data_IF_345783065377
#
_entry.id   IF_345783065377
#
_cell.length_a   1.000
_cell.length_b   1.000
_cell.length_c   1.000
_cell.angle_alpha   90.00
_cell.angle_beta   90.00
_cell.angle_gamma   90.00
#
_symmetry.space_group_name_H-M   'P 1'
#
loop_
_entity.id
_entity.type
_entity.pdbx_description
1 polymer ?
#
# COMPACT_ATOMS: atom_id res chain seq x y z
N UNK A 1 -31.31 2.42 -10.79
CA UNK A 1 -30.33 1.77 -11.27
C UNK A 1 -29.40 1.49 -9.91
N UNK A 2 -29.62 0.51 -9.52
CA UNK A 2 -28.36 0.17 -7.89
C UNK A 2 -26.79 0.17 -8.27
N UNK A 3 -26.80 1.29 -7.61
CA UNK A 3 -24.91 1.39 -7.75
C UNK A 3 -24.72 -0.01 -7.39
N UNK A 4 -24.89 -0.56 -5.81
CA UNK A 4 -24.05 -1.94 -5.52
C UNK A 4 -24.32 -2.95 -6.53
N UNK A 5 -25.11 -3.19 -7.73
CA UNK A 5 -24.99 -3.71 -8.60
C UNK A 5 -23.61 -3.50 -9.57
N UNK A 6 -23.24 -2.70 -9.93
CA UNK A 6 -22.05 -1.75 -10.90
C UNK A 6 -20.59 -2.38 -9.83
N UNK A 7 -20.73 -1.99 -8.80
CA UNK A 7 -19.52 -2.75 -7.95
C UNK A 7 -19.19 -3.71 -8.29
N UNK A 8 -20.36 -4.81 -7.64
CA UNK A 8 -20.01 -5.85 -7.44
C UNK A 8 -19.79 -6.57 -9.61
N UNK A 9 -20.42 -6.55 -10.34
CA UNK A 9 -19.78 -6.12 -11.51
C UNK A 9 -18.16 -6.49 -11.95
N UNK A 10 -17.97 -5.28 -11.30
CA UNK A 10 -16.58 -4.53 -11.22
C UNK A 10 -15.74 -5.40 -10.36
N UNK A 11 -15.86 -5.71 -9.54
CA UNK A 11 -15.45 -6.52 -8.43
C UNK A 11 -15.02 -8.40 -9.29
N UNK A 12 -16.10 -8.58 -9.64
CA UNK A 12 -15.77 -10.03 -10.26
C UNK A 12 -15.29 -9.83 -11.72
N UNK A 13 -15.23 -9.15 -12.51
CA UNK A 13 -14.82 -8.95 -13.76
C UNK A 13 -12.43 -8.92 -13.65
N UNK A 14 -12.83 -7.95 -12.25
CA UNK A 14 -10.97 -8.28 -11.53
C UNK A 14 -10.44 -9.68 -11.46
N UNK A 15 -11.44 -10.70 -10.53
CA UNK A 15 -10.82 -11.94 -10.47
C UNK A 15 -9.76 -12.95 -10.94
N UNK A 16 -9.94 -12.73 -12.47
CA UNK A 16 -8.93 -12.69 -13.26
C UNK A 16 -7.65 -12.43 -12.61
N UNK A 17 -7.30 -10.76 -13.03
CA UNK A 17 -6.13 -9.81 -12.71
C UNK A 17 -5.60 -10.13 -11.73
N UNK A 18 -6.56 -10.59 -10.64
CA UNK A 18 -6.48 -10.85 -9.12
C UNK A 18 -5.50 -11.75 -9.43
N UNK A 19 -6.33 -12.77 -9.75
CA UNK A 19 -5.40 -14.64 -9.41
C UNK A 19 -4.13 -14.26 -10.36
N UNK A 20 -4.27 -13.69 -11.03
CA UNK A 20 -2.53 -13.58 -11.98
C UNK A 20 -1.87 -13.18 -11.24
N UNK A 21 -2.12 -12.04 -10.42
CA UNK A 21 -0.93 -11.19 -9.66
C UNK A 21 -0.77 -11.89 -8.44
N UNK A 22 -1.66 -12.52 -7.64
CA UNK A 22 -1.86 -13.27 -6.72
C UNK A 22 -0.38 -14.91 -6.79
N UNK A 23 -1.00 -15.36 -7.86
CA UNK A 23 -0.31 -16.28 -8.19
C UNK A 23 1.58 -16.01 -8.13
N UNK A 24 1.93 -14.78 -8.66
CA UNK A 24 3.42 -13.83 -8.91
C UNK A 24 3.97 -13.93 -7.63
N UNK A 25 2.65 -13.37 -6.45
CA UNK A 25 3.46 -13.07 -5.16
C UNK A 25 3.58 -14.06 -4.27
N UNK A 26 3.16 -15.42 -4.13
CA UNK A 26 2.16 -16.41 -3.56
C UNK A 26 3.50 -17.61 -4.35
N UNK A 27 3.51 -17.72 -5.18
CA UNK A 27 4.32 -18.79 -6.05
C UNK A 27 3.49 -20.22 -6.08
N UNK A 28 1.97 -20.31 -5.36
CA UNK A 28 1.51 -21.06 -5.10
C UNK A 28 0.18 -20.95 -5.30
N UNK A 29 -0.69 -21.65 -5.84
CA UNK A 29 -2.34 -21.76 -6.00
C UNK A 29 -3.41 -21.72 -5.41
N UNK A 30 -3.33 -22.26 -4.30
CA UNK A 30 -4.36 -22.27 -2.90
C UNK A 30 -4.11 -21.02 -2.50
N UNK A 31 -2.83 -20.65 -1.86
CA UNK A 31 -2.72 -19.23 -1.26
C UNK A 31 -3.05 -17.97 -2.13
N UNK A 32 -2.95 -18.30 -3.77
CA UNK A 32 -3.13 -17.17 -4.74
C UNK A 32 -4.77 -17.08 -4.66
N UNK A 33 -5.94 -18.12 -4.75
CA UNK A 33 -6.80 -18.24 -4.80
C UNK A 33 -7.46 -17.93 -3.02
N UNK A 34 -7.23 -17.97 -1.69
CA UNK A 34 -7.24 -17.15 -0.73
C UNK A 34 -7.40 -15.99 -0.86
N UNK A 35 -6.04 -15.58 -1.26
CA UNK A 35 -5.71 -14.34 -1.36
C UNK A 35 -6.65 -13.31 -2.08
N UNK A 36 -6.96 -14.09 -3.12
CA UNK A 36 -7.70 -12.85 -4.22
C UNK A 36 -9.43 -13.00 -3.82
N UNK A 37 -9.66 -14.26 -2.62
CA UNK A 37 -10.76 -14.31 -2.07
C UNK A 37 -11.09 -13.08 -0.71
N UNK A 38 -9.75 -13.22 -0.12
CA UNK A 38 -9.71 -12.42 1.42
C UNK A 38 -9.58 -10.76 0.48
N UNK A 39 -9.41 -10.81 -0.86
CA UNK A 39 -9.25 -8.84 -1.53
C UNK A 39 -10.69 -8.85 -1.76
N UNK A 40 -10.92 -9.93 -2.27
CA UNK A 40 -12.68 -9.64 -2.85
C UNK A 40 -13.59 -9.49 -1.49
N UNK A 41 -13.62 -9.75 -0.39
CA UNK A 41 -14.43 -9.85 0.76
C UNK A 41 -13.99 -8.43 1.43
N UNK A 42 -12.73 -8.48 1.70
CA UNK A 42 -12.54 -6.94 2.21
C UNK A 42 -12.89 -5.11 0.92
N UNK A 43 -13.09 -5.71 0.02
CA UNK A 43 -12.97 -4.76 -1.38
C UNK A 43 -14.56 -4.53 -1.17
N UNK A 44 -15.48 -5.32 -1.12
CA UNK A 44 -16.89 -5.57 -0.83
C UNK A 44 -17.59 -4.78 0.45
N UNK A 45 -17.16 -5.37 1.51
CA UNK A 45 -16.63 -4.74 3.14
C UNK A 45 -16.33 -3.37 3.22
N UNK A 46 -15.62 -2.70 2.06
CA UNK A 46 -15.23 -1.06 2.09
C UNK A 46 -15.61 -0.70 0.79
N UNK A 47 -16.89 -0.91 0.21
CA UNK A 47 -17.67 -0.69 -0.74
C UNK A 47 -17.42 1.11 -0.96
N UNK A 48 -18.16 1.65 0.62
CA UNK A 48 -18.49 2.91 0.92
C UNK A 48 -17.16 3.81 1.05
N UNK A 49 -15.52 2.94 0.98
CA UNK A 49 -15.05 4.07 0.75
C UNK A 49 -13.92 4.11 -0.37
N UNK A 50 -14.68 3.80 -1.35
CA UNK A 50 -14.19 3.45 -2.85
C UNK A 50 -14.74 4.96 -3.06
N UNK A 51 -14.09 5.86 -4.28
CA UNK A 51 -14.26 7.23 -4.33
C UNK A 51 -14.47 6.85 -5.83
N UNK A 52 -15.79 6.68 -6.54
CA UNK A 52 -16.50 7.25 -7.70
C UNK A 52 -15.40 8.25 -8.80
N UNK A 53 -15.26 7.54 -10.05
CA UNK A 53 -13.56 8.29 -10.99
C UNK A 53 -12.41 7.88 -9.82
N UNK A 54 -12.38 6.79 -9.04
CA UNK A 54 -10.40 6.53 -9.27
C UNK A 54 -9.96 5.34 -9.65
N UNK A 55 -8.47 4.78 -10.30
CA UNK A 55 -8.41 3.84 -10.63
C UNK A 55 -8.73 2.38 -9.74
N UNK A 56 -9.66 2.01 -10.11
CA UNK A 56 -10.70 0.16 -9.83
C UNK A 56 -9.43 -0.56 -9.39
N UNK A 57 -8.89 -1.27 -10.32
CA UNK A 57 -7.80 -1.95 -10.69
C UNK A 57 -6.80 -1.32 -9.83
N UNK A 58 -6.03 -0.24 -9.43
CA UNK A 58 -5.17 0.35 -8.54
C UNK A 58 -5.86 0.09 -7.02
N UNK A 59 -6.96 0.51 -6.76
CA UNK A 59 -7.82 -0.21 -5.71
C UNK A 59 -7.47 -1.68 -4.97
N UNK A 60 -8.36 -1.98 -5.93
CA UNK A 60 -8.18 -3.71 -5.89
C UNK A 60 -6.97 -4.15 -5.24
N UNK A 61 -5.60 -4.54 -6.21
CA UNK A 61 -4.39 -4.71 -6.18
C UNK A 61 -3.52 -3.75 -4.77
N UNK A 62 -4.35 -2.70 -4.76
CA UNK A 62 -3.70 -2.24 -3.29
C UNK A 62 -4.50 -3.02 -1.88
N UNK A 63 -5.65 -3.11 -1.95
CA UNK A 63 -5.86 -4.42 -0.84
C UNK A 63 -5.29 -5.58 -0.83
N UNK A 64 -5.11 -6.22 -1.93
CA UNK A 64 -5.01 -7.69 -2.36
C UNK A 64 -3.35 -7.10 -1.34
N UNK A 65 -2.52 -6.44 -2.34
CA UNK A 65 -0.87 -6.40 -1.86
C UNK A 65 -1.06 -6.50 -0.21
N UNK A 66 -1.40 -5.70 0.33
CA UNK A 66 -1.70 -5.00 1.84
C UNK A 66 -2.60 -6.55 2.66
N UNK A 67 -2.91 -7.76 2.08
CA UNK A 67 -3.37 -8.59 2.91
C UNK A 67 -2.24 -9.20 3.04
N UNK A 68 -1.45 -9.44 1.90
CA UNK A 68 -0.43 -10.47 1.26
C UNK A 68 0.82 -9.75 2.49
N UNK A 69 1.33 -8.71 2.65
CA UNK A 69 2.10 -8.32 3.50
C UNK A 69 2.03 -8.21 4.88
N UNK A 70 0.36 -8.50 5.09
CA UNK A 70 0.06 -8.71 6.38
C UNK A 70 0.05 -9.97 6.61
N UNK A 71 -0.65 -10.99 6.11
CA UNK A 71 -0.31 -12.34 5.98
C UNK A 71 0.93 -12.75 5.93
N UNK A 72 2.01 -12.34 5.41
CA UNK A 72 3.54 -12.71 5.56
C UNK A 72 3.61 -12.40 6.67
N UNK A 73 3.78 -10.95 7.77
CA UNK A 73 4.02 -10.67 8.39
C UNK A 73 3.98 -11.19 10.02
N UNK A 74 2.35 -11.87 9.60
CA UNK A 74 1.75 -12.48 10.41
C UNK A 74 2.50 -14.02 10.54
N UNK A 75 2.91 -14.50 9.75
CA UNK A 75 3.19 -15.82 9.28
C UNK A 75 4.74 -15.83 9.93
N UNK A 76 5.58 -14.80 9.80
CA UNK A 76 6.82 -14.33 10.36
C UNK A 76 6.50 -14.36 11.84
N UNK A 77 5.48 -13.82 12.33
CA UNK A 77 5.47 -13.84 13.87
C UNK A 77 5.46 -14.68 14.25
N UNK A 78 4.14 -15.47 14.03
CA UNK A 78 3.87 -16.95 14.54
C UNK A 78 4.96 -17.58 14.48
N UNK A 79 5.52 -17.94 13.21
CA UNK A 79 7.02 -18.62 13.61
C UNK A 79 8.23 -18.03 14.61
N UNK A 80 8.14 -16.96 15.28
CA UNK A 80 8.77 -16.15 16.22
C UNK A 80 8.36 -16.13 17.50
N UNK A 81 7.29 -16.80 17.67
CA UNK A 81 6.38 -16.84 19.09
C UNK A 81 6.14 -16.07 19.83
N UNK A 82 4.78 -15.73 20.01
CA UNK A 82 4.37 -14.61 21.03
C UNK A 82 4.41 -12.69 21.40
N UNK A 83 4.15 -12.60 20.82
CA UNK A 83 3.50 -11.02 20.83
C UNK A 83 2.12 -10.96 20.07
N UNK A 84 1.46 -10.55 21.30
CA UNK A 84 -0.72 -10.63 21.22
C UNK A 84 -0.45 -9.01 21.23
N UNK A 85 -0.91 -8.21 20.53
CA UNK A 85 -1.94 -7.06 20.46
C UNK A 85 -2.63 -6.98 19.31
N UNK A 86 -3.84 -6.77 19.49
CA UNK A 86 -4.85 -6.54 18.80
C UNK A 86 -4.73 -5.12 17.93
N UNK A 87 -5.56 -5.57 16.67
CA UNK A 87 -6.34 -4.74 16.06
C UNK A 87 -5.70 -3.20 15.98
N UNK A 88 -5.46 -2.24 15.01
CA UNK A 88 -5.93 -0.97 14.86
C UNK A 88 -5.64 -0.42 13.50
N UNK A 89 -6.33 -0.18 12.29
CA UNK A 89 -5.96 0.75 11.10
C UNK A 89 -4.43 1.23 10.21
N UNK A 90 -4.85 0.83 9.44
CA UNK A 90 -5.08 2.47 8.25
C UNK A 90 -4.85 2.31 7.00
N UNK A 91 -6.01 2.21 5.75
CA UNK A 91 -6.04 1.71 4.36
C UNK A 91 -4.86 2.96 3.97
N UNK A 92 -3.59 2.25 3.76
CA UNK A 92 -2.88 2.98 3.03
C UNK A 92 -3.37 3.32 1.74
N UNK A 93 -4.16 4.02 1.48
CA UNK A 93 -4.16 4.48 0.17
C UNK A 93 -3.21 5.61 -0.51
N UNK A 94 -2.99 4.90 -1.85
CA UNK A 94 -1.75 5.68 -2.43
C UNK A 94 -0.27 4.69 -2.57
N UNK A 95 -0.23 3.98 -2.97
CA UNK A 95 1.15 3.37 -3.85
C UNK A 95 0.38 3.26 -5.36
N UNK A 96 1.13 4.10 -6.30
CA UNK A 96 1.24 4.33 -7.59
C UNK A 96 0.94 3.08 -8.42
N UNK A 97 0.20 2.82 -9.45
CA UNK A 97 0.11 2.10 -10.28
C UNK A 97 1.32 2.59 -11.47
N UNK A 98 2.34 2.25 -11.20
CA UNK A 98 3.34 2.88 -12.45
C UNK A 98 4.72 1.93 -11.74
N UNK A 99 4.38 0.23 -11.78
CA UNK A 99 5.79 -0.93 -11.81
C UNK A 99 5.59 -1.65 -12.82
N UNK A 100 6.00 -1.31 -14.37
CA UNK A 100 6.36 -1.82 -15.59
C UNK A 100 6.47 -1.10 -16.63
N UNK A 101 7.44 -0.20 -16.72
CA UNK A 101 7.97 -0.05 -17.96
C UNK A 101 9.80 0.77 -17.81
N UNK A 102 10.48 0.83 -18.57
CA UNK A 102 11.49 1.11 -18.42
C UNK A 102 11.98 3.22 -18.26
N UNK A 103 10.49 3.65 -18.13
CA UNK A 103 10.68 5.01 -17.32
C UNK A 103 10.31 5.01 -16.01
N UNK A 104 9.86 4.15 -15.87
CA UNK A 104 10.02 3.64 -14.06
C UNK A 104 11.43 3.83 -13.97
N UNK A 105 12.22 3.22 -13.82
CA UNK A 105 13.83 3.33 -13.55
C UNK A 105 14.09 4.63 -13.66
N UNK A 106 13.64 5.64 -14.73
CA UNK A 106 14.46 7.05 -14.54
C UNK A 106 13.44 7.84 -13.67
N UNK A 107 12.00 7.30 -13.41
CA UNK A 107 11.27 8.14 -12.15
C UNK A 107 11.93 7.93 -11.02
N UNK A 108 12.55 6.97 -10.55
CA UNK A 108 12.93 6.78 -9.32
C UNK A 108 14.51 7.32 -9.02
N UNK A 109 15.16 7.23 -10.06
CA UNK A 109 16.28 8.25 -9.97
C UNK A 109 15.86 10.05 -9.88
N UNK A 110 15.07 10.47 -10.38
CA UNK A 110 14.59 11.33 -10.37
C UNK A 110 14.11 11.79 -8.87
N UNK A 111 12.86 10.70 -8.23
CA UNK A 111 12.17 10.49 -7.11
C UNK A 111 13.34 10.74 -5.95
N UNK A 112 14.51 10.21 -6.31
CA UNK A 112 15.39 9.91 -5.13
C UNK A 112 16.63 11.46 -5.01
N UNK A 113 16.42 12.34 -6.25
CA UNK A 113 17.01 13.65 -6.26
C UNK A 113 16.07 14.47 -5.25
N UNK A 114 14.85 14.11 -5.68
CA UNK A 114 13.97 15.15 -5.12
C UNK A 114 13.42 14.80 -3.66
N UNK A 115 13.45 13.76 -3.17
CA UNK A 115 13.66 12.91 -1.72
C UNK A 115 14.83 13.73 -1.23
N UNK A 116 16.14 13.51 -2.08
CA UNK A 116 17.60 14.03 -1.35
C UNK A 116 17.01 15.70 -0.80
N UNK A 117 16.49 16.58 -2.06
CA UNK A 117 16.34 17.85 -1.84
C UNK A 117 15.15 17.94 -0.14
N UNK A 118 14.62 17.37 0.61
CA UNK A 118 13.76 17.49 1.82
C UNK A 118 14.49 17.89 2.75
N UNK A 119 14.73 18.44 3.63
CA UNK A 119 15.28 18.60 5.20
C UNK A 119 15.31 17.47 5.57
N UNK A 120 16.99 17.11 6.28
CA UNK A 120 16.65 15.73 6.96
C UNK A 120 15.23 15.14 7.82
N UNK A 121 14.66 16.51 8.41
CA UNK A 121 13.69 16.09 9.58
C UNK A 121 12.60 15.25 8.61
N UNK A 122 12.80 15.22 7.72
CA UNK A 122 11.07 14.70 6.56
C UNK A 122 11.83 13.84 6.19
N UNK A 123 13.34 13.83 5.39
CA UNK A 123 13.96 12.64 4.59
C UNK A 123 14.06 11.27 5.11
N UNK A 124 14.68 11.85 6.38
CA UNK A 124 15.05 10.31 7.33
C UNK A 124 13.63 9.49 8.05
N UNK A 125 12.60 9.61 8.61
CA UNK A 125 11.18 9.09 8.94
C UNK A 125 10.95 8.65 7.27
N UNK A 126 10.48 8.89 6.49
CA UNK A 126 10.36 8.62 4.84
C UNK A 126 10.83 7.92 3.93
N UNK A 127 12.43 7.97 4.69
CA UNK A 127 13.54 6.90 3.63
C UNK A 127 13.09 5.62 4.71
N UNK A 128 13.24 5.36 6.21
CA UNK A 128 12.94 4.45 6.84
C UNK A 128 11.21 3.83 6.57
N UNK A 129 10.24 4.51 6.97
CA UNK A 129 9.33 4.07 6.31
C UNK A 129 9.30 3.49 4.74
N UNK A 130 9.72 3.98 3.80
CA UNK A 130 9.90 3.27 2.32
C UNK A 130 11.11 2.17 2.66
N UNK A 131 11.59 1.96 3.65
CA UNK A 131 12.55 0.79 4.03
C UNK A 131 11.91 0.08 4.77
N UNK A 132 10.53 0.19 5.44
CA UNK A 132 9.82 -1.14 6.03
C UNK A 132 9.37 -0.59 6.90
N UNK A 133 10.01 0.15 8.15
CA UNK A 133 10.32 0.50 9.39
C UNK A 133 8.73 0.83 9.67
N UNK A 134 8.39 0.62 10.79
CA UNK A 134 6.97 1.14 11.37
C UNK A 134 7.08 2.07 11.73
N UNK A 135 5.99 2.60 12.23
CA UNK A 135 6.02 4.50 12.88
C UNK A 135 6.67 4.82 14.23
N UNK A 136 6.22 3.27 14.94
CA UNK A 136 7.01 3.38 16.25
C UNK A 136 8.50 3.59 16.54
N UNK A 137 8.55 2.54 15.53
CA UNK A 137 10.30 2.20 15.47
C UNK A 137 10.71 3.67 14.93
N UNK A 138 10.30 4.36 13.89
CA UNK A 138 10.90 5.14 13.35
C UNK A 138 10.96 6.42 14.59
N UNK A 139 10.31 6.25 15.07
CA UNK A 139 9.86 7.67 16.32
C UNK A 139 10.84 6.91 17.53
N UNK A 140 11.29 6.06 18.14
CA UNK A 140 12.16 5.52 18.77
C UNK A 140 13.84 5.79 17.79
N UNK A 141 13.96 5.10 17.16
CA UNK A 141 15.03 5.48 16.32
C UNK A 141 15.78 6.90 16.09
N UNK A 142 14.32 7.50 15.80
CA UNK A 142 14.52 9.54 15.46
C UNK A 142 14.76 10.03 16.92
N UNK A 143 14.12 9.34 17.78
CA UNK A 143 14.40 9.96 19.14
C UNK A 143 12.36 11.26 18.91
N UNK A 144 11.29 10.77 18.33
CA UNK A 144 10.55 12.36 18.18
C UNK A 144 9.04 10.94 18.48
N UNK A 145 7.87 11.64 19.00
CA UNK A 145 6.72 11.98 18.88
C UNK A 145 6.24 11.07 17.49
N UNK A 146 5.66 9.69 17.99
CA UNK A 146 4.66 9.24 17.05
C UNK A 146 3.51 10.06 15.85
N UNK A 147 3.16 10.82 16.65
CA UNK A 147 2.16 11.86 16.24
C UNK A 147 3.12 12.78 14.92
N UNK A 148 4.15 13.27 15.35
CA UNK A 148 5.28 13.78 14.59
C UNK A 148 5.96 13.08 13.23
N UNK A 149 6.57 12.00 13.43
CA UNK A 149 6.51 10.97 12.77
C UNK A 149 5.63 10.79 11.47
N UNK A 150 4.08 10.43 11.47
CA UNK A 150 3.11 9.82 10.69
C UNK A 150 2.78 11.43 10.25
N UNK A 151 3.17 12.93 10.96
CA UNK A 151 2.69 14.38 10.03
C UNK A 151 3.69 14.23 9.05
N UNK A 152 4.96 14.15 9.38
CA UNK A 152 5.97 14.24 8.57
C UNK A 152 6.70 13.63 7.39
N UNK A 153 6.24 12.47 7.83
CA UNK A 153 5.82 11.13 6.09
C UNK A 153 4.66 11.71 5.79
N UNK A 154 3.46 12.06 5.81
CA UNK A 154 2.39 12.35 5.21
C UNK A 154 2.83 13.81 4.41
N UNK A 155 3.23 14.92 4.89
CA UNK A 155 3.72 15.71 4.85
C UNK A 155 4.53 15.96 3.32
N UNK A 156 6.27 14.81 3.38
CA UNK A 156 7.11 14.20 2.60
C UNK A 156 5.72 13.84 1.16
N UNK A 157 4.81 12.68 1.72
CA UNK A 157 4.22 11.93 0.00
C UNK A 157 3.53 13.10 -0.15
N UNK A 158 2.77 14.10 -0.12
CA UNK A 158 1.92 15.20 0.18
C UNK A 158 2.97 15.67 -1.24
N UNK A 159 3.91 16.73 -0.62
CA UNK A 159 4.70 16.84 -2.08
C UNK A 159 5.47 16.50 -2.97
N UNK A 160 5.80 15.25 -2.66
CA UNK A 160 6.19 14.64 -3.96
C UNK A 160 5.54 14.48 -4.55
N UNK A 161 4.05 14.20 -4.53
CA UNK A 161 2.84 14.09 -5.22
C UNK A 161 2.57 15.09 -5.65
N UNK A 162 2.70 16.33 -5.14
CA UNK A 162 2.86 18.04 -5.94
C UNK A 162 3.61 17.85 -7.28
N UNK A 163 4.97 17.27 -6.44
CA UNK A 163 6.15 17.57 -7.31
C UNK A 163 5.86 16.41 -9.15
N UNK A 164 5.37 15.37 -8.54
CA UNK A 164 5.87 14.22 -9.63
C UNK A 164 4.07 14.65 -10.42
N UNK A 165 2.60 15.53 -9.85
CA UNK A 165 2.31 16.04 -10.94
C UNK A 165 2.32 16.27 -12.11
N UNK A 166 3.34 17.49 -12.45
CA UNK A 166 4.29 17.87 -13.68
C UNK A 166 4.52 17.32 -14.58
N UNK A 167 5.05 15.71 -14.33
CA UNK A 167 4.88 14.78 -14.96
C UNK A 167 4.25 13.25 -15.38
N UNK A 168 2.79 14.34 -15.54
CA UNK A 168 2.50 13.16 -16.11
C UNK A 168 1.56 13.22 -17.77
#
# INVERSE_FOLDING_TARGET
MNQNSAFKASVLGMQGNLLSFALKLTLNKEEAQDLVQDTTLKALNNEEKFVENTNFKGWMLTIMRNIFINNYRKSARENTILDSTDDLYHINLAQDSAIESPESAFAIGEISQIIAGFPADFRNPFNLHVAGYKYEEIAKKLGMPLGTVKSRIFFTRKRLREILKDYR
#
